data_IF_497594461351
#
_entry.id   IF_497594461351
#
_cell.length_a   1.000
_cell.length_b   1.000
_cell.length_c   1.000
_cell.angle_alpha   90.00
_cell.angle_beta   90.00
_cell.angle_gamma   90.00
#
_symmetry.space_group_name_H-M   'P 1'
#
loop_
_entity.id
_entity.type
_entity.pdbx_description
1 polymer ?
#
# COMPACT_ATOMS: atom_id res chain seq x y z
N UNK A 1 6.18 22.64 -3.77
CA UNK A 1 5.74 22.24 -5.06
C UNK A 1 5.19 20.31 -4.54
N UNK A 2 3.54 20.54 -4.95
CA UNK A 2 3.44 19.20 -5.14
C UNK A 2 3.61 18.54 -5.88
N UNK A 3 4.03 17.28 -6.34
CA UNK A 3 4.39 16.31 -7.21
C UNK A 3 3.15 16.05 -7.66
N UNK A 4 2.53 16.00 -9.42
CA UNK A 4 1.55 15.38 -9.55
C UNK A 4 1.93 13.95 -9.62
N UNK A 5 0.89 13.11 -9.78
CA UNK A 5 0.92 11.77 -9.69
C UNK A 5 1.22 11.27 -10.88
N UNK A 6 0.97 12.22 -12.40
CA UNK A 6 1.57 11.69 -13.74
C UNK A 6 3.00 12.14 -13.81
N UNK A 7 3.76 12.52 -13.12
CA UNK A 7 4.71 12.92 -13.09
C UNK A 7 6.06 12.16 -12.16
N UNK A 8 5.07 11.42 -11.26
CA UNK A 8 5.87 10.22 -10.34
C UNK A 8 5.79 9.16 -11.41
N UNK A 9 5.09 8.93 -12.49
CA UNK A 9 5.49 7.59 -13.29
C UNK A 9 5.97 7.62 -14.00
N UNK A 10 7.05 9.01 -14.99
CA UNK A 10 7.43 9.68 -15.38
C UNK A 10 9.08 9.31 -14.84
N UNK A 11 9.12 9.33 -13.44
CA UNK A 11 10.43 8.73 -12.41
C UNK A 11 10.96 7.77 -12.57
N UNK A 12 9.43 6.59 -12.08
CA UNK A 12 9.95 4.70 -11.95
C UNK A 12 10.45 4.54 -13.57
N UNK A 13 12.03 4.16 -13.49
CA UNK A 13 12.55 3.55 -14.92
C UNK A 13 12.16 2.04 -14.91
N UNK A 14 12.34 1.40 -13.56
CA UNK A 14 11.82 0.15 -13.76
C UNK A 14 10.80 -0.17 -13.06
N UNK A 15 10.62 -1.67 -13.06
CA UNK A 15 9.28 -2.45 -12.29
C UNK A 15 9.93 -2.54 -10.54
N UNK A 16 9.04 -2.41 -9.80
CA UNK A 16 9.47 -2.80 -7.83
C UNK A 16 9.72 -4.37 -8.17
N UNK A 17 10.14 -4.83 -7.20
CA UNK A 17 10.67 -5.58 -6.42
C UNK A 17 10.30 -6.32 -5.64
N UNK A 18 9.74 -7.06 -4.92
CA UNK A 18 9.41 -7.26 -3.60
C UNK A 18 10.18 -8.86 -2.95
N UNK A 19 10.54 -8.59 -1.70
CA UNK A 19 11.28 -9.42 -0.78
C UNK A 19 10.09 -9.81 0.09
N UNK A 20 9.49 -10.83 -0.18
CA UNK A 20 8.49 -11.76 0.60
C UNK A 20 8.97 -13.18 1.07
N UNK A 21 10.39 -12.94 1.28
CA UNK A 21 11.05 -14.09 1.64
C UNK A 21 10.89 -14.67 3.44
N UNK A 22 11.25 -13.58 3.95
CA UNK A 22 11.50 -13.48 5.53
C UNK A 22 10.12 -13.11 6.29
N UNK A 23 8.83 -13.59 5.93
CA UNK A 23 7.32 -13.76 6.52
C UNK A 23 7.24 -13.90 8.04
N UNK A 24 7.09 -13.29 9.02
CA UNK A 24 6.94 -13.77 10.39
C UNK A 24 5.49 -14.75 10.63
N UNK A 25 6.20 -15.65 11.78
CA UNK A 25 5.05 -16.37 11.96
C UNK A 25 3.58 -15.81 12.32
N UNK A 26 2.12 -16.29 11.67
CA UNK A 26 1.00 -15.57 12.08
C UNK A 26 0.77 -14.87 11.04
N UNK A 27 1.90 -14.21 10.23
CA UNK A 27 1.47 -13.65 8.77
C UNK A 27 1.33 -14.09 7.65
N UNK A 28 0.03 -13.64 6.46
CA UNK A 28 0.09 -14.25 5.73
C UNK A 28 0.58 -13.31 4.55
N UNK A 29 1.44 -13.18 3.05
CA UNK A 29 1.22 -12.38 2.18
C UNK A 29 -0.23 -13.28 0.86
N UNK A 30 -0.39 -11.66 0.73
CA UNK A 30 -1.46 -11.48 -0.20
C UNK A 30 -1.63 -10.20 -0.90
N UNK A 31 -1.44 -11.15 -2.98
CA UNK A 31 -1.76 -10.03 -3.42
C UNK A 31 -2.63 -9.33 -4.11
N UNK A 32 -2.50 -7.99 -3.93
CA UNK A 32 -4.04 -7.03 -3.94
C UNK A 32 -3.67 -6.09 -4.97
N UNK A 33 -4.88 -5.95 -5.59
CA UNK A 33 -4.45 -4.34 -6.62
C UNK A 33 -4.32 -3.08 -6.10
N UNK A 34 -3.52 -2.85 -5.97
CA UNK A 34 -3.11 -1.22 -5.66
C UNK A 34 -4.22 -0.18 -5.85
N UNK A 35 -4.35 -0.52 -6.88
CA UNK A 35 -5.57 0.89 -7.66
C UNK A 35 -7.19 0.59 -6.66
N UNK A 36 -7.57 -1.02 -6.72
CA UNK A 36 -8.71 -0.94 -6.06
C UNK A 36 -8.73 -0.86 -4.31
N UNK A 37 -6.96 -0.49 -3.78
CA UNK A 37 -7.15 -0.37 -2.29
C UNK A 37 -7.00 1.23 -2.02
N UNK A 38 -6.59 2.03 -3.13
CA UNK A 38 -6.41 3.67 -3.27
C UNK A 38 -7.99 3.92 -3.45
N UNK A 39 -8.49 3.69 -4.50
CA UNK A 39 -10.09 3.78 -4.51
C UNK A 39 -11.09 3.49 -3.08
N UNK A 40 -10.49 2.61 -2.28
CA UNK A 40 -11.68 1.89 -1.07
C UNK A 40 -10.89 2.88 -0.08
N UNK A 41 -9.46 3.73 -0.10
CA UNK A 41 -9.44 4.73 0.88
C UNK A 41 -10.04 5.90 0.25
N UNK A 42 -10.16 6.53 -0.66
CA UNK A 42 -10.47 7.63 -1.32
C UNK A 42 -11.67 7.64 -1.12
N UNK A 43 -12.67 6.72 -1.10
CA UNK A 43 -14.32 6.60 -1.11
C UNK A 43 -14.36 6.36 0.71
N UNK A 44 -13.83 5.62 1.19
CA UNK A 44 -14.10 5.07 2.75
C UNK A 44 -13.63 5.96 3.62
N UNK A 45 -12.52 7.10 3.44
CA UNK A 45 -11.67 7.46 4.35
C UNK A 45 -11.82 7.68 5.93
N UNK A 46 -11.86 6.59 6.24
CA UNK A 46 -12.53 6.54 7.79
C UNK A 46 -11.53 6.51 8.85
N UNK A 47 -10.26 6.81 8.78
CA UNK A 47 -9.00 6.81 9.22
C UNK A 47 -8.17 7.99 8.81
N UNK A 48 -8.94 8.81 8.03
CA UNK A 48 -8.05 10.11 8.05
C UNK A 48 -9.00 11.14 9.57
N UNK A 49 -9.97 10.42 9.72
CA UNK A 49 -10.79 10.71 11.31
C UNK A 49 -10.78 10.28 12.91
N UNK A 50 -9.29 9.67 12.91
CA UNK A 50 -8.69 9.44 13.59
C UNK A 50 -7.27 10.40 14.29
N UNK A 51 -8.17 11.34 15.50
CA UNK A 51 -7.26 12.18 16.20
C UNK A 51 -5.86 11.62 16.43
N UNK A 52 -5.63 10.87 16.57
CA UNK A 52 -4.06 10.44 16.34
C UNK A 52 -2.87 9.91 14.89
N UNK A 53 -4.01 10.12 13.78
CA UNK A 53 -3.18 9.88 12.48
C UNK A 53 -3.10 11.36 11.96
N UNK A 54 -2.03 12.01 11.99
CA UNK A 54 -2.23 13.12 11.17
C UNK A 54 -1.23 13.02 9.97
N UNK A 55 -2.09 13.17 9.22
CA UNK A 55 -1.53 12.57 7.75
C UNK A 55 0.10 13.18 7.29
N UNK A 56 0.09 15.07 7.90
CA UNK A 56 1.20 15.16 7.06
C UNK A 56 2.26 15.99 7.98
N UNK A 57 2.51 16.03 9.38
CA UNK A 57 3.32 16.27 10.45
C UNK A 57 3.81 15.22 11.42
N UNK A 58 3.36 13.43 11.95
CA UNK A 58 4.26 12.96 12.55
C UNK A 58 4.67 12.25 11.83
N UNK A 59 6.11 11.91 12.16
CA UNK A 59 7.32 10.74 11.50
C UNK A 59 6.26 9.19 12.34
N UNK A 60 5.89 8.65 11.45
CA UNK A 60 4.75 7.53 11.73
C UNK A 60 5.95 6.25 11.43
N UNK A 61 6.13 5.93 13.24
CA UNK A 61 6.98 4.48 13.09
C UNK A 61 6.88 3.60 11.86
N UNK A 62 7.32 3.40 10.65
CA UNK A 62 7.55 2.27 9.88
C UNK A 62 7.04 2.70 8.49
N UNK A 63 7.37 4.01 7.99
CA UNK A 63 7.82 4.26 6.80
C UNK A 63 9.16 3.71 6.24
N UNK A 64 9.08 2.04 6.58
CA UNK A 64 10.71 1.85 6.47
C UNK A 64 11.60 1.44 5.76
N UNK A 65 11.20 2.21 4.69
CA UNK A 65 12.58 2.91 4.14
C UNK A 65 12.35 4.31 3.36
N UNK A 66 11.29 5.20 3.37
CA UNK A 66 10.61 5.50 2.37
C UNK A 66 9.94 6.67 3.23
N UNK A 67 10.92 8.01 3.75
CA UNK A 67 10.14 8.81 4.54
C UNK A 67 9.08 9.86 3.38
N UNK A 68 9.66 9.90 2.22
CA UNK A 68 8.85 10.68 0.91
C UNK A 68 9.26 9.67 -0.07
N UNK A 69 7.93 10.08 -0.99
CA UNK A 69 7.55 9.13 -2.22
C UNK A 69 8.91 8.98 -3.21
N UNK A 70 9.29 10.06 -3.17
CA UNK A 70 10.66 10.23 -4.03
C UNK A 70 11.45 9.20 -3.51
N UNK A 71 11.99 8.82 -2.36
CA UNK A 71 12.81 8.17 -2.01
C UNK A 71 12.62 6.57 -2.24
N UNK A 72 10.98 6.12 -1.82
CA UNK A 72 10.78 5.01 -3.01
C UNK A 72 10.94 5.09 -4.20
N UNK A 73 10.48 6.10 -5.59
CA UNK A 73 11.28 6.01 -6.53
C UNK A 73 12.26 6.19 -6.75
N UNK A 74 13.59 6.14 -5.85
CA UNK A 74 14.71 6.22 -5.73
C UNK A 74 15.34 4.82 -5.43
N UNK A 75 14.42 4.30 -4.56
CA UNK A 75 14.72 3.05 -4.31
C UNK A 75 14.73 1.51 -5.23
N UNK A 76 13.84 2.10 -6.12
CA UNK A 76 12.90 1.44 -7.10
C UNK A 76 14.01 1.62 -8.29
N UNK A 77 14.45 2.32 -8.75
CA UNK A 77 15.25 2.67 -9.94
C UNK A 77 16.47 1.91 -9.42
N UNK A 78 17.11 2.17 -7.99
CA UNK A 78 18.40 1.21 -8.01
C UNK A 78 18.08 -0.05 -7.73
N UNK A 79 16.78 -0.85 -8.31
CA UNK A 79 16.80 -1.81 -7.49
C UNK A 79 16.69 -2.77 -6.34
N UNK A 80 15.88 -1.93 -5.55
CA UNK A 80 16.23 -2.12 -4.13
C UNK A 80 14.82 -3.49 -3.96
N UNK A 81 14.90 -4.54 -3.63
CA UNK A 81 13.72 -4.85 -3.07
C UNK A 81 12.77 -4.41 -1.84
N UNK A 82 11.39 -4.00 -2.41
CA UNK A 82 10.79 -3.41 -1.39
C UNK A 82 9.84 -4.90 -0.44
N UNK A 83 9.76 -4.20 0.77
CA UNK A 83 9.13 -5.29 1.68
C UNK A 83 7.66 -5.05 1.02
N UNK A 84 6.48 -5.95 1.29
CA UNK A 84 5.11 -6.18 1.55
C UNK A 84 4.59 -4.68 2.15
N UNK A 85 2.96 -4.37 2.13
CA UNK A 85 2.87 -3.27 2.76
C UNK A 85 2.15 -3.95 3.79
N UNK A 86 1.75 -3.40 4.89
CA UNK A 86 1.05 -3.98 5.87
C UNK A 86 -0.53 -3.54 6.27
N UNK A 87 -1.60 -4.28 5.98
CA UNK A 87 -2.81 -4.07 6.20
C UNK A 87 -3.20 -4.83 7.54
N UNK A 88 -4.47 -4.37 7.92
CA UNK A 88 -5.39 -5.02 9.15
C UNK A 88 -6.76 -4.71 8.74
N UNK A 89 -7.28 -5.69 9.35
CA UNK A 89 -8.86 -5.83 9.10
C UNK A 89 -9.85 -5.45 10.30
N UNK A 90 -10.30 -3.97 10.30
CA UNK A 90 -10.63 -3.80 11.55
C UNK A 90 -12.65 -3.74 11.54
N UNK A 91 -13.13 -3.69 12.42
CA UNK A 91 -14.77 -3.63 12.69
C UNK A 91 -15.09 -3.15 11.50
N UNK A 92 -14.81 -2.09 10.85
CA UNK A 92 -15.64 -0.80 9.67
C UNK A 92 -14.26 -1.47 8.29
N UNK A 93 -13.69 -1.90 8.24
CA UNK A 93 -12.75 -2.27 7.00
C UNK A 93 -11.18 -2.33 7.17
N UNK A 94 -11.21 -2.10 5.89
CA UNK A 94 -9.30 -2.25 5.96
C UNK A 94 -8.72 -1.34 6.19
N UNK A 95 -7.21 -1.07 7.20
CA UNK A 95 -6.37 -0.21 7.71
C UNK A 95 -5.24 -0.34 7.22
N UNK A 96 -4.48 0.79 6.98
CA UNK A 96 -3.43 0.70 6.29
C UNK A 96 -2.12 1.58 7.42
N UNK A 97 -1.43 0.09 8.37
CA UNK A 97 -0.52 0.03 9.20
C UNK A 97 0.40 1.08 8.42
N UNK A 98 0.57 0.50 7.48
CA UNK A 98 2.07 0.96 6.39
C UNK A 98 1.83 0.64 5.04
N UNK A 99 2.43 1.47 4.31
CA UNK A 99 2.68 1.15 2.69
C UNK A 99 1.61 1.96 2.01
N UNK A 100 1.20 3.17 2.68
CA UNK A 100 0.48 4.01 1.97
C UNK A 100 1.41 4.81 1.12
N UNK A 101 2.49 5.13 0.66
CA UNK A 101 3.02 5.61 -0.71
C UNK A 101 3.37 5.01 -1.66
N UNK A 102 3.84 3.27 -0.96
CA UNK A 102 3.83 2.31 -1.68
C UNK A 102 2.10 2.24 -2.54
N UNK A 103 0.90 2.16 -2.00
CA UNK A 103 -0.03 2.30 -2.52
C UNK A 103 -0.26 3.11 -3.94
N UNK A 104 -0.01 4.41 -3.33
CA UNK A 104 -0.14 5.63 -4.35
C UNK A 104 0.89 5.54 -5.46
N UNK A 105 2.26 5.30 -4.86
CA UNK A 105 3.03 5.24 -6.37
C UNK A 105 2.76 4.04 -7.28
N UNK A 106 2.50 3.23 -6.73
CA UNK A 106 1.66 1.69 -7.58
C UNK A 106 0.68 1.74 -8.60
N UNK A 107 -0.19 2.44 -7.56
CA UNK A 107 -1.45 2.97 -8.27
C UNK A 107 -1.29 4.07 -9.44
N UNK A 108 -0.07 5.18 -9.59
CA UNK A 108 0.06 5.83 -10.56
C UNK A 108 1.10 5.11 -11.28
N UNK A 109 1.80 4.28 -11.24
CA UNK A 109 2.45 3.30 -12.51
C UNK A 109 1.73 2.20 -12.91
N UNK A 110 0.31 1.94 -12.46
CA UNK A 110 -0.44 1.47 -12.96
C UNK A 110 0.27 -0.02 -12.86
N UNK A 111 0.92 -0.43 -11.54
CA UNK A 111 1.05 -2.09 -11.13
C UNK A 111 -0.21 -2.81 -11.23
N UNK A 112 -0.78 -3.93 -11.62
CA UNK A 112 -1.48 -4.80 -11.26
C UNK A 112 -1.58 -5.33 -9.59
N UNK A 113 -0.55 -6.00 -9.44
CA UNK A 113 -0.72 -6.57 -7.92
C UNK A 113 0.72 -6.08 -7.18
N UNK A 114 0.36 -5.96 -6.05
CA UNK A 114 1.33 -6.07 -4.72
C UNK A 114 1.49 -6.59 -3.77
N UNK A 115 2.06 -7.20 -3.03
CA UNK A 115 2.57 -7.78 -1.79
C UNK A 115 1.89 -7.22 -0.67
N UNK A 116 0.92 -7.74 0.06
CA UNK A 116 0.18 -7.07 1.43
C UNK A 116 0.31 -8.14 2.77
N UNK A 117 1.38 -7.95 3.41
CA UNK A 117 0.95 -8.37 4.99
C UNK A 117 -0.36 -8.57 5.32
N UNK A 118 -0.62 -9.29 6.02
CA UNK A 118 -1.88 -9.48 7.27
C UNK A 118 -2.08 -10.74 8.13
N UNK A 119 -2.53 -10.75 8.91
CA UNK A 119 -2.86 -11.94 10.17
C UNK A 119 -3.41 -13.04 9.33
N UNK A 120 -2.95 -13.90 9.74
CA UNK A 120 -3.36 -15.55 9.01
C UNK A 120 -5.54 -15.60 8.96
N UNK A 121 -5.07 -15.17 10.02
CA UNK A 121 -6.74 -15.44 10.51
C UNK A 121 -7.76 -14.95 9.65
N UNK A 122 -6.93 -13.60 9.44
CA UNK A 122 -7.44 -12.46 8.04
C UNK A 122 -7.76 -12.53 6.55
N UNK A 123 -6.59 -13.37 6.54
CA UNK A 123 -6.11 -13.48 5.14
C UNK A 123 -7.47 -14.19 4.26
N UNK A 124 -8.23 -15.19 4.66
CA UNK A 124 -9.43 -15.23 3.59
C UNK A 124 -10.60 -13.98 3.54
N UNK A 125 -10.74 -13.49 4.78
CA UNK A 125 -11.95 -11.93 4.99
C UNK A 125 -10.94 -11.22 3.52
N UNK A 126 -9.97 -10.69 4.07
CA UNK A 126 -9.13 -9.90 3.33
C UNK A 126 -9.37 -10.36 1.58
N UNK A 127 -8.78 -11.43 1.03
CA UNK A 127 -9.12 -11.95 -0.13
C UNK A 127 -11.04 -11.46 -0.73
N UNK A 128 -11.97 -12.28 -0.03
CA UNK A 128 -13.12 -11.53 -0.08
C UNK A 128 -13.47 -10.28 -0.06
N UNK A 129 -13.01 -9.94 0.48
CA UNK A 129 -13.18 -7.79 0.47
C UNK A 129 -12.68 -7.74 -0.98
N UNK A 130 -11.07 -8.10 -0.58
CA UNK A 130 -10.44 -7.45 -2.22
C UNK A 130 -11.50 -7.69 -3.67
N UNK A 131 -12.04 -9.29 -3.52
CA UNK A 131 -12.86 -9.50 -5.11
C UNK A 131 -14.12 -8.35 -5.06
N UNK A 132 -14.85 -8.20 -3.80
CA UNK A 132 -15.44 -7.12 -3.95
C UNK A 132 -15.24 -6.36 -4.30
N UNK A 133 -14.20 -5.01 -4.04
CA UNK A 133 -13.71 -4.05 -4.48
C UNK A 133 -13.31 -4.10 -6.26
N UNK A 134 -13.06 -4.90 -6.42
CA UNK A 134 -12.78 -5.21 -7.79
C UNK A 134 -13.98 -5.67 -9.11
N UNK A 135 -14.66 -6.40 -8.46
CA UNK A 135 -16.42 -6.76 -9.14
C UNK A 135 -17.50 -5.57 -8.51
N UNK A 136 -16.97 -4.14 -8.54
CA UNK A 136 -18.06 -2.97 -8.20
C UNK A 136 -17.46 -2.03 -9.14
N UNK A 137 -16.15 -2.79 -9.87
CA UNK A 137 -15.69 -0.91 -11.01
C UNK A 137 -16.40 -1.69 -12.50
N UNK A 138 -17.52 -2.25 -12.77
CA UNK A 138 -18.17 -2.61 -13.93
C UNK A 138 -19.56 -2.15 -13.64
#
# INVERSE_FOLDING_TARGET
MSLDVNQLKLLVNQAPIFDCDDIQDGLSVIWVSPSALFSYWEQDNWYQRSKNVSSYNHQLPFDGCVSRILSLVEAINKGTELPPIKLSIGMKGICFPDGRHRIMLFTAIEEALIPALIETENAQALKSFMSKLDGKQQ
#
